data_IF_725364942686
#
_entry.id   IF_725364942686
#
_cell.length_a   1.000
_cell.length_b   1.000
_cell.length_c   1.000
_cell.angle_alpha   90.00
_cell.angle_beta   90.00
_cell.angle_gamma   90.00
#
_symmetry.space_group_name_H-M   'P 1'
#
loop_
_entity.id
_entity.type
_entity.pdbx_description
1 polymer ?
#
# COMPACT_ATOMS: atom_id res chain seq x y z
N UNK A 1 15.13 12.91 26.97
CA UNK A 1 15.57 13.14 25.80
C UNK A 1 14.10 13.13 25.09
N UNK A 2 13.86 13.87 24.56
CA UNK A 2 12.31 14.08 23.24
C UNK A 2 13.03 13.46 22.39
N UNK A 3 12.57 12.30 22.17
CA UNK A 3 12.46 11.68 20.59
C UNK A 3 12.23 12.64 19.36
N UNK A 4 12.80 12.95 18.53
CA UNK A 4 12.22 14.02 17.47
C UNK A 4 11.42 13.31 16.41
N UNK A 5 10.39 12.82 16.89
CA UNK A 5 9.03 12.28 16.11
C UNK A 5 8.65 12.62 14.61
N UNK A 6 9.63 13.25 13.70
CA UNK A 6 9.27 13.73 12.77
C UNK A 6 9.04 13.25 11.70
N UNK A 7 7.69 12.91 10.72
CA UNK A 7 7.21 12.12 9.87
C UNK A 7 7.67 12.63 8.76
N UNK A 8 7.93 11.73 7.83
CA UNK A 8 8.51 12.03 6.00
C UNK A 8 7.66 12.45 5.51
N UNK A 9 7.87 13.72 5.08
CA UNK A 9 7.06 14.57 3.93
C UNK A 9 6.75 13.67 3.01
N UNK A 10 5.82 13.59 2.66
CA UNK A 10 4.88 12.65 1.80
C UNK A 10 4.70 13.58 0.69
N UNK A 11 5.07 12.99 -0.31
CA UNK A 11 4.64 14.28 -1.95
C UNK A 11 2.98 13.35 -2.42
N UNK A 12 3.13 12.55 -2.27
CA UNK A 12 1.52 11.97 -3.23
C UNK A 12 0.92 10.98 -1.77
N UNK A 13 -0.02 11.33 -1.84
CA UNK A 13 -0.96 10.62 -0.59
C UNK A 13 -2.20 10.35 -1.19
N UNK A 14 -2.20 9.44 -2.26
CA UNK A 14 -4.13 9.45 -3.00
C UNK A 14 -4.26 7.87 -2.83
N UNK A 15 -5.63 8.17 -2.43
CA UNK A 15 -6.70 7.07 -2.45
C UNK A 15 -7.06 6.37 -3.71
N UNK A 16 -7.04 5.38 -4.10
CA UNK A 16 -7.34 4.62 -5.33
C UNK A 16 -8.50 3.37 -5.36
N UNK A 17 -9.52 3.48 -6.07
CA UNK A 17 -10.41 1.99 -5.95
C UNK A 17 -9.94 1.30 -7.12
N UNK A 18 -9.75 0.18 -6.86
CA UNK A 18 -10.14 -1.09 -7.75
C UNK A 18 -10.56 -1.79 -7.54
N UNK A 19 -11.09 -2.86 -8.92
CA UNK A 19 -12.19 -3.12 -8.94
C UNK A 19 -12.69 -4.91 -7.76
N UNK A 20 -13.20 -5.27 -7.70
CA UNK A 20 -13.59 -6.16 -6.70
C UNK A 20 -12.74 -7.56 -7.39
N UNK A 21 -11.58 -7.83 -7.76
CA UNK A 21 -11.42 -8.90 -8.65
C UNK A 21 -9.92 -8.86 -7.62
N UNK A 22 -8.95 -10.31 -7.70
CA UNK A 22 -8.00 -10.77 -6.86
C UNK A 22 -6.70 -9.96 -7.87
N UNK A 23 -5.46 -9.34 -7.76
CA UNK A 23 -4.64 -8.99 -8.17
C UNK A 23 -3.01 -9.56 -7.47
N UNK A 24 -2.30 -9.38 -8.42
CA UNK A 24 -0.63 -10.08 -8.23
C UNK A 24 0.04 -8.64 -6.92
N UNK A 25 0.39 -8.91 -6.47
CA UNK A 25 1.36 -7.45 -5.66
C UNK A 25 2.81 -7.90 -5.57
N UNK A 26 3.89 -7.80 -6.33
CA UNK A 26 5.39 -8.22 -5.82
C UNK A 26 5.61 -8.06 -4.39
N UNK A 27 6.55 -9.09 -4.15
CA UNK A 27 7.24 -9.33 -2.10
C UNK A 27 7.84 -7.73 -2.55
N UNK A 28 8.39 -7.18 -1.25
CA UNK A 28 9.32 -6.19 -1.00
C UNK A 28 10.89 -7.45 -1.22
N UNK A 29 10.81 -7.98 -0.56
CA UNK A 29 12.13 -9.02 -0.18
C UNK A 29 12.70 -9.54 -1.48
N UNK A 30 12.18 -9.55 -2.73
CA UNK A 30 12.23 -10.22 -4.17
C UNK A 30 10.90 -9.92 -4.94
N UNK A 31 11.35 -9.37 -5.99
CA UNK A 31 9.92 -8.98 -7.16
C UNK A 31 9.86 -9.72 -7.99
N UNK A 32 10.64 -10.64 -8.45
CA UNK A 32 10.03 -11.73 -9.08
C UNK A 32 8.88 -12.77 -8.38
N UNK A 33 9.47 -12.77 -7.08
CA UNK A 33 8.03 -13.41 -6.36
C UNK A 33 6.63 -13.01 -6.19
N UNK A 34 5.40 -13.26 -6.10
CA UNK A 34 4.02 -12.38 -6.10
C UNK A 34 3.16 -12.83 -5.21
N UNK A 35 2.55 -12.19 -4.68
CA UNK A 35 1.72 -12.77 -3.29
C UNK A 35 0.26 -12.40 -4.22
N UNK A 36 -0.96 -13.13 -4.47
CA UNK A 36 -1.96 -12.72 -4.77
C UNK A 36 -2.73 -11.86 -3.51
N UNK A 37 -3.33 -10.47 -3.69
CA UNK A 37 -4.19 -10.01 -3.00
C UNK A 37 -6.00 -10.41 -3.02
N UNK A 38 -6.32 -10.92 -2.49
CA UNK A 38 -8.01 -11.33 -3.10
C UNK A 38 -8.94 -10.27 -2.23
N UNK A 39 -9.91 -9.30 -2.93
CA UNK A 39 -10.83 -8.63 -2.48
C UNK A 39 -11.66 -8.95 -1.52
N UNK A 40 -11.95 -8.31 -0.48
CA UNK A 40 -12.40 -7.94 0.80
C UNK A 40 -14.14 -8.57 0.52
N UNK A 41 -14.53 -9.50 1.17
CA UNK A 41 -15.39 -10.55 1.06
C UNK A 41 -16.71 -10.16 2.06
N UNK A 42 -18.33 -9.62 1.64
CA UNK A 42 -19.24 -9.89 2.87
C UNK A 42 -20.39 -11.03 2.08
N UNK A 43 -21.21 -10.92 2.61
CA UNK A 43 -22.30 -11.74 2.52
C UNK A 43 -23.00 -11.56 1.29
N UNK A 44 -23.01 -9.87 0.65
CA UNK A 44 -23.25 -9.78 -0.13
C UNK A 44 -22.45 -9.74 -1.60
N UNK A 45 -21.69 -10.24 -1.33
CA UNK A 45 -20.22 -10.26 -2.03
C UNK A 45 -19.09 -9.26 -2.14
N UNK A 46 -17.72 -10.00 -3.22
CA UNK A 46 -16.73 -9.09 -3.30
C UNK A 46 -17.16 -7.48 -3.26
N UNK A 47 -16.28 -6.98 -2.20
CA UNK A 47 -16.06 -5.31 -2.53
C UNK A 47 -14.79 -4.58 -3.05
N UNK A 48 -15.06 -3.70 -3.31
CA UNK A 48 -13.86 -3.16 -3.76
C UNK A 48 -12.19 -2.82 -3.49
N UNK A 49 -11.00 -3.01 -3.74
CA UNK A 49 -10.13 -2.87 -3.43
C UNK A 49 -9.39 -1.36 -3.05
N UNK A 50 -9.06 -0.80 -2.05
CA UNK A 50 -8.78 0.67 -1.69
C UNK A 50 -7.29 0.34 -1.28
N UNK A 51 -6.76 1.00 -2.30
CA UNK A 51 -5.04 1.19 -2.15
C UNK A 51 -5.24 2.62 -1.88
N UNK A 52 -3.76 2.88 -1.14
CA UNK A 52 -3.10 4.60 -1.52
C UNK A 52 -1.66 4.28 -1.87
N UNK A 53 -1.56 4.92 -2.88
CA UNK A 53 -0.41 5.24 -3.92
C UNK A 53 0.51 6.47 -2.85
N UNK A 54 1.36 6.31 -2.12
CA UNK A 54 2.33 6.75 -1.24
C UNK A 54 3.67 7.02 -1.99
N UNK A 55 4.44 8.59 -1.87
CA UNK A 55 5.68 8.95 -2.49
C UNK A 55 5.85 9.50 -1.53
N UNK A 56 7.17 9.63 -0.93
CA UNK A 56 8.11 9.82 0.04
C UNK A 56 9.51 10.63 -0.27
N UNK A 57 10.34 11.25 0.08
CA UNK A 57 11.92 11.53 -0.93
C UNK A 57 12.10 10.64 0.68
N UNK A 58 13.38 9.52 0.55
CA UNK A 58 14.06 8.78 1.41
C UNK A 58 15.57 10.33 1.94
N UNK A 59 15.22 9.82 3.35
CA UNK A 59 16.42 11.11 3.93
C UNK A 59 17.77 10.00 4.06
N UNK A 60 19.08 10.74 3.77
CA UNK A 60 19.92 9.49 3.80
C UNK A 60 20.02 9.22 5.90
N UNK A 61 20.20 7.64 5.88
CA UNK A 61 20.63 7.63 7.09
C UNK A 61 19.29 6.21 7.81
N UNK A 62 18.19 6.55 6.53
CA UNK A 62 17.12 5.19 6.99
C UNK A 62 17.56 4.07 6.30
#
# INVERSE_FOLDING_TARGET
SLANMASATVRVSRLLSLPPKAFEMPLTADPKLTVTISPPLAHTGPGPVLVRLISYDLREGQ
#
